data_IF_778202878156
#
_entry.id   IF_778202878156
#
_cell.length_a   1.000
_cell.length_b   1.000
_cell.length_c   1.000
_cell.angle_alpha   90.00
_cell.angle_beta   90.00
_cell.angle_gamma   90.00
#
_symmetry.space_group_name_H-M   'P 1'
#
loop_
_entity.id
_entity.type
_entity.pdbx_description
1 polymer ?
#
# COMPACT_ATOMS: atom_id res chain seq x y z
N UNK A 1 -26.03 -29.43 1.38
CA UNK A 1 -25.11 -29.60 0.24
C UNK A 1 -25.46 -31.16 -0.16
N UNK A 2 -25.93 -31.90 -0.40
CA UNK A 2 -26.09 -33.27 -0.66
C UNK A 2 -26.89 -33.13 -2.72
N UNK A 3 -27.47 -31.73 -2.51
CA UNK A 3 -27.91 -32.08 -4.05
C UNK A 3 -27.01 -31.79 -5.06
N UNK A 4 -25.87 -31.17 -5.02
CA UNK A 4 -24.98 -30.77 -6.63
C UNK A 4 -24.45 -31.76 -6.52
N UNK A 5 -24.33 -32.93 -6.14
CA UNK A 5 -23.26 -34.24 -6.08
C UNK A 5 -24.12 -35.08 -7.01
N UNK A 6 -25.51 -35.00 -6.55
CA UNK A 6 -26.30 -35.79 -7.69
C UNK A 6 -26.32 -35.40 -9.01
N UNK A 7 -26.70 -33.97 -9.31
CA UNK A 7 -26.37 -33.76 -10.20
C UNK A 7 -25.47 -33.56 -11.53
N UNK A 8 -24.04 -34.01 -10.70
CA UNK A 8 -22.68 -33.82 -10.94
C UNK A 8 -22.49 -35.15 -12.12
N UNK A 9 -23.34 -36.17 -11.70
CA UNK A 9 -22.90 -37.50 -11.95
C UNK A 9 -23.41 -38.12 -13.70
N UNK A 10 -24.13 -37.52 -14.64
CA UNK A 10 -24.53 -37.39 -15.44
C UNK A 10 -23.41 -36.88 -16.93
N UNK A 11 -22.73 -35.70 -16.46
CA UNK A 11 -22.34 -35.36 -17.78
C UNK A 11 -21.30 -34.48 -17.74
N UNK A 12 -20.32 -34.68 -18.41
CA UNK A 12 -18.96 -34.39 -18.51
C UNK A 12 -18.78 -32.78 -18.49
N UNK A 13 -19.91 -32.31 -19.08
CA UNK A 13 -20.22 -30.68 -19.95
C UNK A 13 -20.12 -30.36 -18.68
N UNK A 14 -20.94 -29.90 -17.21
CA UNK A 14 -21.04 -29.90 -15.96
C UNK A 14 -19.95 -29.30 -15.71
N UNK A 15 -19.24 -30.64 -15.03
CA UNK A 15 -18.24 -30.60 -14.12
C UNK A 15 -16.83 -29.59 -14.77
N UNK A 16 -16.66 -29.63 -16.16
CA UNK A 16 -16.11 -28.22 -16.36
C UNK A 16 -16.23 -27.61 -16.48
N UNK A 17 -17.75 -26.93 -16.45
CA UNK A 17 -18.04 -25.95 -15.67
C UNK A 17 -18.51 -25.48 -14.63
N UNK A 18 -18.50 -26.50 -13.99
CA UNK A 18 -18.41 -26.32 -12.38
C UNK A 18 -17.02 -25.94 -12.11
N UNK A 19 -15.70 -26.69 -12.81
CA UNK A 19 -14.41 -26.40 -12.36
C UNK A 19 -13.77 -25.09 -12.88
N UNK A 20 -14.38 -24.31 -13.84
CA UNK A 20 -14.24 -23.18 -14.18
C UNK A 20 -14.62 -22.16 -13.49
N UNK A 21 -16.02 -22.51 -12.61
CA UNK A 21 -16.67 -21.21 -11.86
C UNK A 21 -15.94 -21.24 -10.34
N UNK A 22 -15.12 -22.60 -10.36
CA UNK A 22 -14.11 -22.99 -8.76
C UNK A 22 -13.21 -22.23 -8.75
N UNK A 23 -12.24 -21.80 -10.57
CA UNK A 23 -11.46 -21.25 -10.63
C UNK A 23 -11.77 -19.38 -10.56
N UNK A 24 -12.59 -19.31 -11.19
CA UNK A 24 -12.78 -17.69 -11.27
C UNK A 24 -13.55 -17.42 -9.68
N UNK A 25 -13.83 -18.11 -8.78
CA UNK A 25 -14.29 -17.57 -7.59
C UNK A 25 -12.74 -17.18 -6.40
N UNK A 26 -11.59 -18.61 -6.91
CA UNK A 26 -10.82 -18.91 -6.39
C UNK A 26 -9.62 -17.21 -6.76
N UNK A 27 -10.02 -16.92 -7.67
CA UNK A 27 -9.14 -15.95 -8.58
C UNK A 27 -9.81 -14.66 -8.12
N UNK A 28 -11.13 -14.49 -7.80
CA UNK A 28 -11.93 -13.26 -7.44
C UNK A 28 -11.56 -13.34 -5.61
N UNK A 29 -11.44 -14.01 -5.19
CA UNK A 29 -10.71 -14.08 -3.55
C UNK A 29 -9.51 -14.18 -3.01
N UNK A 30 -9.00 -14.17 -4.21
CA UNK A 30 -7.27 -13.69 -4.03
C UNK A 30 -7.19 -12.48 -4.23
N UNK A 31 -7.88 -11.38 -5.79
CA UNK A 31 -8.14 -10.16 -6.05
C UNK A 31 -8.69 -9.14 -4.32
N UNK A 32 -9.68 -9.69 -3.96
CA UNK A 32 -10.18 -9.22 -2.57
C UNK A 32 -9.01 -9.43 -1.37
N UNK A 33 -8.37 -10.48 -1.52
CA UNK A 33 -6.83 -10.25 -0.38
C UNK A 33 -6.11 -9.22 -0.64
N UNK A 34 -5.91 -9.23 -2.01
CA UNK A 34 -4.06 -8.55 -2.38
C UNK A 34 -4.61 -7.17 -2.84
N UNK A 35 -5.77 -6.54 -2.47
CA UNK A 35 -6.43 -5.49 -2.92
C UNK A 35 -7.24 -5.15 -1.98
N UNK A 36 -7.04 -4.62 -0.88
CA UNK A 36 -8.01 -4.34 0.62
C UNK A 36 -8.48 -3.18 0.37
N UNK A 37 -9.82 -3.33 -0.31
CA UNK A 37 -10.62 -1.78 -0.55
C UNK A 37 -11.05 -1.49 1.03
N UNK A 38 -10.21 -1.80 1.62
CA UNK A 38 -11.23 -1.32 3.13
C UNK A 38 -10.50 0.24 3.08
N UNK A 39 -11.04 0.81 3.12
CA UNK A 39 -11.46 2.05 3.28
C UNK A 39 -11.15 3.14 4.55
N UNK A 40 -10.59 2.63 5.82
CA UNK A 40 -10.79 3.25 6.91
C UNK A 40 -9.07 2.59 7.64
N UNK A 41 -7.69 1.99 7.30
CA UNK A 41 -6.73 1.77 7.26
C UNK A 41 -5.53 2.71 6.13
N UNK A 42 -6.76 2.92 4.65
CA UNK A 42 -5.45 3.07 3.71
C UNK A 42 -5.38 4.75 4.30
N UNK A 43 -4.07 4.72 4.03
CA UNK A 43 -3.33 6.16 4.28
C UNK A 43 -3.97 7.05 2.91
N UNK A 44 -4.20 6.70 1.59
CA UNK A 44 -4.18 7.09 0.77
C UNK A 44 -6.18 7.91 1.00
N UNK A 45 -6.45 7.63 1.61
CA UNK A 45 -8.28 8.48 1.93
C UNK A 45 -7.95 9.35 3.00
N UNK A 46 -6.79 9.76 3.73
CA UNK A 46 -6.38 10.91 4.74
C UNK A 46 -6.00 11.96 3.84
N UNK A 47 -7.09 13.09 3.61
CA UNK A 47 -6.79 14.21 3.16
C UNK A 47 -6.73 15.30 4.55
N UNK A 48 -5.53 16.02 4.94
CA UNK A 48 -5.42 17.17 5.59
C UNK A 48 -4.19 17.09 6.98
N UNK A 49 -4.11 18.22 7.73
CA UNK A 49 -3.17 17.82 8.47
C UNK A 49 -3.26 17.28 9.24
N UNK A 50 -2.75 16.19 10.07
CA UNK A 50 -2.37 15.29 11.00
C UNK A 50 -0.69 14.86 11.40
N UNK A 51 -1.38 14.08 12.51
CA UNK A 51 -0.23 13.84 13.35
C UNK A 51 0.10 12.27 12.97
N UNK A 52 0.92 11.67 12.18
CA UNK A 52 1.69 10.45 12.08
C UNK A 52 2.53 10.10 12.93
N UNK A 53 2.45 8.79 13.21
CA UNK A 53 3.89 8.07 14.44
C UNK A 53 4.34 6.92 13.48
N UNK A 54 5.44 6.68 13.14
CA UNK A 54 5.97 5.83 12.72
C UNK A 54 7.27 5.30 12.56
N UNK A 55 8.46 4.46 11.87
CA UNK A 55 9.70 4.12 12.51
C UNK A 55 10.41 4.67 10.54
N UNK A 56 11.44 5.25 10.97
CA UNK A 56 12.44 5.12 9.84
C UNK A 56 12.74 3.27 9.43
N UNK A 57 12.39 3.33 8.02
CA UNK A 57 12.37 1.77 7.88
C UNK A 57 13.33 2.23 6.76
N UNK A 58 14.08 2.64 6.17
CA UNK A 58 15.49 2.73 5.04
C UNK A 58 16.22 3.54 5.59
N UNK A 59 17.91 3.15 5.64
CA UNK A 59 18.64 3.88 5.54
C UNK A 59 18.49 5.43 4.41
N UNK A 60 18.22 6.49 5.44
CA UNK A 60 17.97 8.02 4.61
C UNK A 60 18.71 8.50 3.54
N UNK A 61 18.21 8.47 2.14
CA UNK A 61 18.92 8.87 1.18
C UNK A 61 19.28 10.44 1.51
N UNK A 62 20.42 10.78 1.38
CA UNK A 62 21.52 12.53 2.02
C UNK A 62 21.88 13.09 0.83
N UNK A 63 20.87 14.20 -0.17
CA UNK A 63 21.56 14.61 -1.23
C UNK A 63 21.45 16.16 -0.76
N UNK A 64 21.93 17.17 -1.82
CA UNK A 64 22.40 18.61 -1.69
C UNK A 64 21.31 19.22 -1.58
N UNK A 65 20.02 18.29 -2.06
CA UNK A 65 19.00 19.56 -1.81
C UNK A 65 17.71 18.85 -0.93
N UNK A 66 18.41 17.73 0.26
CA UNK A 66 17.47 17.43 1.50
C UNK A 66 17.73 16.56 1.72
N UNK A 67 16.95 15.19 2.47
CA UNK A 67 17.03 14.21 3.20
C UNK A 67 15.53 13.69 2.55
N UNK A 68 16.09 12.48 2.21
CA UNK A 68 14.81 11.87 1.84
C UNK A 68 14.58 10.63 2.57
N UNK A 69 13.14 10.11 3.39
CA UNK A 69 12.93 9.06 4.59
C UNK A 69 11.62 8.69 3.93
N UNK A 70 11.73 7.00 4.15
CA UNK A 70 10.56 6.28 3.89
C UNK A 70 10.27 6.05 5.90
N UNK A 71 9.31 5.87 5.94
CA UNK A 71 9.07 6.36 7.30
C UNK A 71 7.84 4.92 6.89
N UNK A 72 7.95 3.91 7.79
CA UNK A 72 6.74 2.93 8.41
C UNK A 72 5.70 3.42 9.11
N UNK A 73 4.34 3.67 8.66
CA UNK A 73 3.66 4.53 9.52
C UNK A 73 3.28 3.20 10.67
N UNK A 74 3.33 3.29 12.11
CA UNK A 74 2.26 2.59 12.71
C UNK A 74 0.43 2.87 12.96
N UNK A 75 0.81 3.99 13.83
CA UNK A 75 0.07 4.96 14.49
C UNK A 75 -0.67 6.07 13.62
N UNK A 76 -1.60 6.56 13.50
CA UNK A 76 -2.17 7.60 12.63
C UNK A 76 -3.40 8.37 14.31
N UNK A 77 -2.89 9.61 14.10
CA UNK A 77 -3.44 10.09 15.52
C UNK A 77 -4.68 11.38 15.03
N UNK A 78 -5.92 10.93 14.68
CA UNK A 78 -7.15 12.09 14.17
C UNK A 78 -8.26 12.06 15.06
N UNK A 79 -8.18 13.90 15.55
CA UNK A 79 -9.34 13.98 16.05
C UNK A 79 -9.36 13.20 17.47
N UNK A 80 -8.10 13.30 18.31
CA UNK A 80 -7.71 12.53 19.29
C UNK A 80 -8.16 11.10 19.53
N UNK A 81 -8.58 10.20 18.54
CA UNK A 81 -8.69 8.94 18.53
C UNK A 81 -7.12 8.18 17.48
N UNK A 82 -6.83 7.58 18.28
CA UNK A 82 -5.62 6.61 17.73
C UNK A 82 -6.01 5.44 17.13
N UNK A 83 -5.37 5.51 15.96
CA UNK A 83 -5.74 4.05 14.40
C UNK A 83 -4.62 3.49 14.52
N UNK A 84 -4.70 2.20 14.58
CA UNK A 84 -3.61 1.30 13.71
C UNK A 84 -3.16 1.45 12.26
N UNK A 85 -2.34 2.19 11.47
CA UNK A 85 -2.71 2.37 10.32
C UNK A 85 -0.63 1.98 9.45
N UNK A 86 -0.99 0.58 8.67
CA UNK A 86 0.27 0.53 8.06
C UNK A 86 0.11 0.73 6.57
N UNK A 87 1.52 1.14 6.30
CA UNK A 87 1.56 1.78 5.43
C UNK A 87 3.32 2.97 5.01
N UNK A 88 3.85 2.77 4.21
CA UNK A 88 4.74 3.50 3.56
C UNK A 88 4.45 4.95 3.55
N UNK A 89 5.60 5.71 3.90
CA UNK A 89 5.06 7.30 4.00
C UNK A 89 6.71 7.41 3.02
N UNK A 90 6.49 8.67 1.96
CA UNK A 90 7.50 9.14 1.88
C UNK A 90 7.63 10.60 2.48
N UNK A 91 8.78 11.19 2.75
CA UNK A 91 8.83 12.38 3.67
C UNK A 91 10.19 13.30 3.21
N UNK A 92 10.22 14.50 2.63
CA UNK A 92 10.87 15.09 2.32
C UNK A 92 11.24 15.95 3.69
N UNK A 93 12.78 16.20 3.92
CA UNK A 93 13.14 17.21 5.20
C UNK A 93 14.05 17.98 4.08
N UNK A 94 14.69 18.70 5.43
CA UNK A 94 15.77 19.80 5.55
C UNK A 94 16.63 18.66 5.57
N UNK A 95 18.35 19.61 5.51
CA UNK A 95 19.12 18.51 5.44
C UNK A 95 19.38 18.04 7.09
N UNK A 96 18.51 19.18 8.02
CA UNK A 96 19.24 18.87 9.52
C UNK A 96 17.60 18.87 10.10
N UNK A 97 17.38 18.32 11.17
CA UNK A 97 17.83 17.08 11.84
C UNK A 97 18.18 16.13 10.99
N UNK A 98 18.93 15.40 11.32
CA UNK A 98 19.10 13.76 10.87
C UNK A 98 18.58 12.52 11.60
N UNK A 99 17.76 12.19 11.14
CA UNK A 99 17.39 10.54 11.64
C UNK A 99 17.77 9.37 11.30
N UNK A 100 18.05 8.63 11.92
CA UNK A 100 18.60 7.13 11.52
C UNK A 100 17.76 6.34 11.40
N UNK A 101 18.17 4.66 10.85
CA UNK A 101 17.30 3.85 10.59
C UNK A 101 16.64 3.22 12.03
N UNK A 102 15.31 2.78 12.15
CA UNK A 102 14.97 2.25 13.40
C UNK A 102 14.08 3.61 14.00
N UNK A 103 14.45 4.63 14.08
CA UNK A 103 14.25 6.20 15.30
C UNK A 103 12.40 6.24 14.94
N UNK A 104 11.84 6.48 16.09
CA UNK A 104 10.48 6.45 16.34
C UNK A 104 10.30 8.33 15.81
N UNK A 105 9.42 8.84 15.10
CA UNK A 105 9.33 9.68 14.48
C UNK A 105 7.86 10.53 15.07
N UNK A 106 7.61 11.12 15.19
CA UNK A 106 6.16 12.12 15.39
C UNK A 106 6.15 13.53 14.45
N UNK A 107 5.41 13.08 13.26
CA UNK A 107 5.34 14.00 12.44
C UNK A 107 3.97 14.37 12.51
N UNK A 108 3.63 15.77 12.53
CA UNK A 108 2.28 17.21 11.84
C UNK A 108 3.01 17.03 10.44
N UNK A 109 2.43 16.34 9.78
CA UNK A 109 2.37 16.87 8.27
C UNK A 109 0.94 16.46 7.49
N UNK A 110 0.71 17.31 6.37
CA UNK A 110 -0.41 16.99 5.31
C UNK A 110 -0.27 15.63 4.27
N UNK A 111 -0.82 14.97 4.39
CA UNK A 111 -1.05 14.47 2.88
C UNK A 111 -1.33 14.43 2.20
N UNK A 112 -0.30 14.53 0.89
CA UNK A 112 -0.28 14.35 -0.29
C UNK A 112 -0.76 13.07 -1.25
N UNK A 113 -1.95 13.02 -1.91
CA UNK A 113 -1.87 11.71 -2.72
C UNK A 113 -0.20 12.14 -3.99
N UNK A 114 0.44 11.28 -4.51
CA UNK A 114 1.21 11.39 -5.45
C UNK A 114 0.59 11.83 -6.69
N UNK A 115 0.74 12.51 -7.48
CA UNK A 115 0.48 12.89 -9.06
C UNK A 115 0.87 11.88 -9.48
N UNK A 116 -0.39 11.51 -10.23
CA UNK A 116 -0.34 10.37 -11.40
C UNK A 116 1.14 10.62 -12.50
N UNK A 117 2.40 9.68 -12.27
CA UNK A 117 3.19 9.91 -13.45
C UNK A 117 2.79 9.89 -14.64
N UNK A 118 2.64 11.14 -15.27
CA UNK A 118 3.15 11.36 -16.80
C UNK A 118 4.28 10.48 -17.09
N UNK A 119 3.93 9.62 -18.03
CA UNK A 119 4.70 8.86 -18.64
C UNK A 119 5.28 9.68 -20.04
N UNK A 120 6.58 10.28 -18.94
CA UNK A 120 7.12 11.31 -19.80
C UNK A 120 8.36 9.76 -21.05
N UNK A 121 7.40 9.90 -22.07
CA UNK A 121 8.08 9.26 -23.08
C UNK A 121 9.89 9.39 -23.97
N UNK A 122 10.34 9.31 -23.20
CA UNK A 122 12.09 9.70 -23.49
C UNK A 122 13.04 10.41 -22.54
N UNK A 123 13.52 9.44 -21.27
CA UNK A 123 14.50 10.20 -20.80
C UNK A 123 15.09 8.42 -20.59
N UNK A 124 15.87 8.42 -21.82
CA UNK A 124 16.98 7.57 -22.32
C UNK A 124 17.80 6.80 -20.21
N UNK A 125 17.86 5.69 -20.44
CA UNK A 125 18.86 5.26 -19.44
C UNK A 125 20.05 5.82 -19.86
N UNK A 126 20.56 6.79 -19.32
CA UNK A 126 22.18 7.18 -19.13
C UNK A 126 22.91 6.20 -18.49
N UNK A 127 23.41 4.87 -19.11
CA UNK A 127 24.88 4.13 -18.87
C UNK A 127 25.88 4.68 -17.94
N UNK A 128 25.35 3.96 -16.28
CA UNK A 128 26.45 4.21 -16.13
C UNK A 128 27.55 3.30 -16.61
N UNK A 129 28.69 3.32 -17.40
CA UNK A 129 29.58 3.23 -17.00
C UNK A 129 31.02 3.70 -17.03
#
# INVERSE_FOLDING_TARGET
MTFLFIVFWGSKTILFFLLCILFVMVGFGRYLIAFPTDSTKNISNLSGKQKIVGYVATEPDVRMDGVRYIVQSQEFIANSESREVAGRIYLKSALYPRYSYGDRLEMDCEIEKPEPIEAVEGTSQRDFR
#
